data_IF_758118099622
#
_entry.id   IF_758118099622
#
_cell.length_a   1.000
_cell.length_b   1.000
_cell.length_c   1.000
_cell.angle_alpha   90.00
_cell.angle_beta   90.00
_cell.angle_gamma   90.00
#
_symmetry.space_group_name_H-M   'P 1'
#
loop_
_entity.id
_entity.type
_entity.pdbx_description
1 polymer ?
#
# COMPACT_ATOMS: atom_id res chain seq x y z
N UNK A 1 3.48 31.40 -1.91
CA UNK A 1 4.27 31.66 -3.09
C UNK A 1 3.79 30.73 -3.87
N UNK A 2 3.45 31.60 -5.77
CA UNK A 2 2.51 31.44 -7.09
C UNK A 2 3.95 30.74 -7.56
N UNK A 3 3.95 29.69 -7.41
CA UNK A 3 5.29 28.91 -8.56
C UNK A 3 3.99 29.19 -10.04
N UNK A 4 5.07 29.72 -11.05
CA UNK A 4 4.54 29.80 -12.20
C UNK A 4 5.33 28.60 -13.08
N UNK A 5 4.47 27.92 -13.47
CA UNK A 5 4.72 26.43 -14.52
C UNK A 5 5.06 27.07 -15.61
N UNK A 6 5.97 26.83 -16.47
CA UNK A 6 6.43 27.65 -17.76
C UNK A 6 6.01 26.34 -18.65
N UNK A 7 4.86 26.48 -19.40
CA UNK A 7 4.44 25.52 -20.91
C UNK A 7 5.34 25.46 -21.52
N UNK A 8 6.30 24.28 -21.81
CA UNK A 8 6.72 23.52 -22.58
C UNK A 8 6.22 23.04 -23.79
N UNK A 9 6.30 23.38 -25.08
CA UNK A 9 5.38 23.47 -26.18
C UNK A 9 6.61 22.04 -26.80
N UNK A 10 5.37 21.23 -26.87
CA UNK A 10 5.72 19.20 -27.10
C UNK A 10 4.94 19.73 -28.76
N UNK A 11 5.45 19.72 -30.25
CA UNK A 11 4.55 19.37 -31.46
C UNK A 11 4.64 17.56 -31.48
N UNK A 12 3.13 16.93 -31.50
CA UNK A 12 2.98 16.45 -32.41
C UNK A 12 1.57 16.41 -33.00
N UNK A 13 1.65 16.56 -33.90
CA UNK A 13 -0.07 17.19 -34.56
C UNK A 13 -0.85 16.07 -34.63
N UNK A 14 -2.40 16.61 -34.30
CA UNK A 14 -3.65 16.19 -34.14
C UNK A 14 -4.60 17.78 -34.62
N UNK A 15 -5.02 17.50 -35.59
CA UNK A 15 -5.99 18.71 -36.33
C UNK A 15 -6.95 18.60 -35.48
N UNK A 16 -7.81 19.60 -35.29
CA UNK A 16 -9.02 20.35 -35.45
C UNK A 16 -10.10 19.93 -33.83
N UNK A 17 -9.04 19.47 -32.77
CA UNK A 17 -9.85 19.71 -31.47
C UNK A 17 -9.84 21.15 -30.49
N UNK A 18 -11.02 21.53 -30.09
CA UNK A 18 -11.28 22.49 -29.47
C UNK A 18 -11.39 22.73 -28.03
N UNK A 19 -11.06 21.15 -27.50
CA UNK A 19 -11.57 20.94 -26.28
C UNK A 19 -10.13 20.79 -25.48
N UNK A 20 -10.41 20.37 -24.35
CA UNK A 20 -9.29 20.36 -22.92
C UNK A 20 -8.62 18.88 -23.14
N UNK A 21 -7.36 19.24 -22.75
CA UNK A 21 -6.64 17.79 -22.34
C UNK A 21 -5.77 18.07 -21.34
N UNK A 22 -5.77 17.29 -20.53
CA UNK A 22 -4.59 17.60 -19.39
C UNK A 22 -4.14 15.71 -18.94
N UNK A 23 -2.92 15.50 -18.34
CA UNK A 23 -2.51 14.08 -17.41
C UNK A 23 -2.41 14.49 -16.27
N UNK A 24 -3.27 13.67 -15.42
CA UNK A 24 -3.01 13.81 -13.84
C UNK A 24 -2.06 12.87 -13.46
N UNK A 25 -1.31 13.38 -12.84
CA UNK A 25 0.08 12.02 -11.63
C UNK A 25 0.11 11.92 -10.39
N UNK A 26 0.67 11.56 -9.39
CA UNK A 26 1.31 11.52 -8.69
C UNK A 26 2.55 12.36 -8.97
N UNK A 27 2.99 12.33 -7.85
CA UNK A 27 4.95 12.71 -8.11
C UNK A 27 5.74 11.54 -8.01
N UNK A 28 5.39 10.28 -7.75
CA UNK A 28 6.08 8.87 -8.27
C UNK A 28 5.80 8.89 -9.84
N UNK A 29 5.27 9.64 -10.43
CA UNK A 29 4.25 9.67 -11.96
C UNK A 29 3.56 8.73 -12.52
N UNK A 30 2.53 8.24 -11.22
CA UNK A 30 1.34 7.39 -11.20
C UNK A 30 0.21 8.27 -11.96
N UNK A 31 -0.86 7.07 -12.58
CA UNK A 31 -1.50 8.58 -13.27
C UNK A 31 -2.51 8.30 -11.85
N UNK A 32 -3.34 8.91 -11.77
CA UNK A 32 -4.58 9.57 -10.99
C UNK A 32 -5.93 9.38 -11.23
N UNK A 33 -6.13 8.22 -11.37
CA UNK A 33 -7.36 8.02 -12.60
C UNK A 33 -8.88 8.58 -11.60
N UNK A 34 -9.14 9.08 -10.91
CA UNK A 34 -10.16 9.48 -10.14
C UNK A 34 -9.96 11.01 -9.79
N UNK A 35 -8.94 11.93 -10.66
CA UNK A 35 -8.73 13.08 -10.97
C UNK A 35 -10.10 13.84 -11.33
N UNK A 36 -10.58 14.68 -10.99
CA UNK A 36 -11.67 16.03 -11.75
C UNK A 36 -10.90 17.38 -11.95
N UNK A 37 -11.09 17.55 -13.13
CA UNK A 37 -10.61 18.72 -14.03
C UNK A 37 -11.71 19.48 -13.84
N UNK A 38 -11.53 20.66 -13.27
CA UNK A 38 -12.90 22.05 -13.32
C UNK A 38 -11.87 23.22 -13.86
N UNK A 39 -12.63 24.22 -15.20
CA UNK A 39 -12.85 24.79 -15.87
C UNK A 39 -13.03 26.16 -15.54
N UNK A 40 -12.62 27.27 -14.85
CA UNK A 40 -13.81 28.04 -14.53
C UNK A 40 -13.06 29.40 -15.75
N UNK A 41 -14.38 30.43 -16.18
CA UNK A 41 -13.57 31.53 -17.24
C UNK A 41 -13.33 32.72 -16.12
N UNK A 42 -12.96 33.75 -16.80
CA UNK A 42 -12.15 34.67 -15.52
C UNK A 42 -13.23 35.49 -14.54
N UNK A 43 -14.65 35.00 -14.75
CA UNK A 43 -15.78 35.20 -13.98
C UNK A 43 -15.67 34.46 -12.67
N UNK A 44 -14.82 33.44 -12.53
CA UNK A 44 -15.24 32.29 -11.95
C UNK A 44 -16.18 31.34 -12.08
N UNK A 45 -17.25 31.58 -13.23
CA UNK A 45 -18.01 30.46 -13.49
C UNK A 45 -17.33 29.51 -14.16
N UNK A 46 -18.13 28.29 -13.32
CA UNK A 46 -17.69 27.02 -14.05
C UNK A 46 -17.99 26.69 -15.56
N UNK A 47 -17.45 26.74 -16.29
CA UNK A 47 -17.52 26.30 -17.87
C UNK A 47 -17.44 24.91 -18.42
N UNK A 48 -16.45 24.02 -17.73
CA UNK A 48 -16.13 22.57 -18.68
C UNK A 48 -16.00 21.56 -16.70
N UNK A 49 -15.98 20.50 -16.64
CA UNK A 49 -15.65 19.53 -15.61
C UNK A 49 -15.78 18.36 -16.42
N UNK A 50 -14.61 17.42 -16.49
CA UNK A 50 -14.40 16.19 -16.83
C UNK A 50 -13.66 15.12 -15.91
N UNK A 51 -14.09 13.73 -15.81
CA UNK A 51 -12.94 13.22 -15.12
C UNK A 51 -11.66 12.40 -15.75
N UNK A 52 -10.51 12.29 -15.16
CA UNK A 52 -9.49 11.07 -15.80
C UNK A 52 -10.29 10.11 -15.96
N UNK A 53 -9.58 9.47 -16.89
CA UNK A 53 -9.64 7.76 -17.14
C UNK A 53 -8.83 7.10 -16.36
N UNK A 54 -8.79 5.92 -16.72
CA UNK A 54 -7.78 4.87 -15.97
C UNK A 54 -5.88 4.93 -15.82
N UNK A 55 -5.93 5.67 -17.26
CA UNK A 55 -4.86 6.71 -17.32
C UNK A 55 -4.10 8.27 -16.61
N UNK A 56 -5.10 8.52 -16.08
CA UNK A 56 -4.88 9.73 -15.16
C UNK A 56 -4.94 10.44 -16.40
N UNK A 57 -5.28 10.63 -17.23
CA UNK A 57 -5.77 11.56 -18.89
C UNK A 57 -7.33 12.17 -18.82
N UNK A 58 -7.45 13.24 -18.83
CA UNK A 58 -8.21 13.99 -18.93
C UNK A 58 -8.44 14.85 -20.19
N UNK A 59 -9.66 13.94 -21.11
CA UNK A 59 -9.97 14.85 -22.51
C UNK A 59 -11.47 14.88 -22.61
N UNK A 60 -11.66 16.34 -23.18
CA UNK A 60 -12.98 16.83 -22.96
C UNK A 60 -12.98 17.35 -24.14
N UNK A 61 -14.14 17.47 -25.17
CA UNK A 61 -13.78 17.92 -26.68
C UNK A 61 -14.93 19.36 -27.09
N UNK A 62 -15.49 19.74 -25.61
CA UNK A 62 -16.33 20.82 -25.20
C UNK A 62 -15.37 22.12 -25.63
N UNK A 63 -15.87 22.94 -26.72
CA UNK A 63 -15.10 23.89 -27.43
C UNK A 63 -15.23 25.12 -25.95
N UNK A 64 -14.03 25.93 -25.67
CA UNK A 64 -13.88 26.71 -24.80
C UNK A 64 -13.20 28.06 -26.12
N UNK A 65 -14.38 29.03 -26.07
CA UNK A 65 -14.20 30.29 -26.50
C UNK A 65 -12.75 30.66 -25.97
N UNK A 66 -11.83 31.79 -26.96
CA UNK A 66 -11.07 32.46 -26.79
C UNK A 66 -11.03 33.34 -25.49
N UNK A 67 -9.48 32.94 -24.48
CA UNK A 67 -9.84 33.61 -23.61
C UNK A 67 -8.99 33.27 -22.01
N UNK A 68 -8.99 33.71 -21.25
CA UNK A 68 -8.13 33.16 -20.20
C UNK A 68 -9.05 32.14 -19.30
N UNK A 69 -8.51 31.04 -18.71
CA UNK A 69 -9.70 30.40 -17.77
C UNK A 69 -8.46 29.83 -16.44
N UNK A 70 -9.32 29.63 -15.73
CA UNK A 70 -8.31 28.85 -14.50
C UNK A 70 -8.88 27.52 -14.58
N UNK A 71 -8.05 26.29 -14.57
CA UNK A 71 -7.84 25.06 -14.50
C UNK A 71 -7.68 24.44 -12.93
N UNK A 72 -8.85 23.41 -12.43
CA UNK A 72 -8.40 23.28 -11.28
C UNK A 72 -8.42 21.91 -11.42
N UNK A 73 -7.53 21.24 -10.45
CA UNK A 73 -7.55 19.85 -10.10
C UNK A 73 -7.75 19.24 -8.78
N UNK A 74 -9.12 18.52 -8.59
CA UNK A 74 -9.18 17.89 -7.49
C UNK A 74 -9.11 16.02 -7.62
N UNK A 75 -8.72 15.79 -6.75
CA UNK A 75 -8.24 14.13 -6.58
C UNK A 75 -8.57 13.90 -4.91
N UNK A 76 -9.61 12.87 -4.45
CA UNK A 76 -9.42 12.32 -3.27
C UNK A 76 -8.10 11.91 -2.65
N UNK A 77 -7.91 12.68 -1.58
CA UNK A 77 -6.46 12.13 -0.74
C UNK A 77 -5.55 13.16 -1.51
N UNK A 78 -5.92 13.94 -2.34
CA UNK A 78 -4.52 15.04 -2.95
C UNK A 78 -5.27 16.32 -2.47
N UNK A 79 -4.24 17.49 -2.40
CA UNK A 79 -4.18 19.04 -2.23
C UNK A 79 -4.77 19.05 -4.04
N UNK A 80 -5.26 20.34 -3.70
CA UNK A 80 -6.24 20.47 -5.04
C UNK A 80 -5.41 21.39 -5.57
N UNK A 81 -4.76 21.53 -6.73
CA UNK A 81 -4.00 22.33 -7.38
C UNK A 81 -4.74 23.50 -8.63
N UNK A 82 -4.14 24.44 -8.88
CA UNK A 82 -4.76 25.51 -9.66
C UNK A 82 -3.88 26.09 -10.71
N UNK A 83 -4.11 26.11 -12.01
CA UNK A 83 -3.60 26.69 -13.63
C UNK A 83 -4.06 27.71 -14.02
N UNK A 84 -3.20 28.42 -14.84
CA UNK A 84 -4.23 29.33 -15.71
C UNK A 84 -4.25 28.99 -17.42
N UNK A 85 -4.63 28.81 -17.86
CA UNK A 85 -4.44 28.11 -19.13
C UNK A 85 -4.98 29.24 -20.00
N UNK A 86 -4.68 29.45 -21.31
CA UNK A 86 -5.03 30.69 -22.29
C UNK A 86 -5.77 29.72 -23.54
N UNK A 87 -6.93 29.73 -23.94
CA UNK A 87 -7.64 29.10 -25.34
C UNK A 87 -7.34 30.38 -26.10
N UNK A 88 -6.53 29.77 -27.68
CA UNK A 88 -7.04 30.85 -28.76
C UNK A 88 -7.71 30.12 -29.98
N UNK A 89 -8.18 30.76 -30.92
CA UNK A 89 -9.39 30.21 -31.59
C UNK A 89 -8.86 29.37 -32.33
N UNK A 90 -7.24 28.66 -32.32
CA UNK A 90 -6.71 27.49 -33.95
C UNK A 90 -6.43 26.96 -32.81
N UNK A 91 -6.34 26.39 -31.62
CA UNK A 91 -5.67 25.25 -30.86
C UNK A 91 -6.89 24.61 -29.55
N UNK A 92 -7.10 23.27 -29.70
CA UNK A 92 -7.03 23.19 -28.08
C UNK A 92 -6.71 23.31 -26.79
N UNK A 93 -7.00 23.29 -25.94
CA UNK A 93 -5.73 23.44 -24.66
C UNK A 93 -5.55 22.55 -24.14
N UNK A 94 -3.86 22.13 -24.60
CA UNK A 94 -3.46 20.95 -23.74
C UNK A 94 -2.34 21.50 -22.50
N UNK A 95 -3.26 21.20 -21.18
CA UNK A 95 -2.48 21.68 -19.54
C UNK A 95 -1.07 21.27 -19.43
N UNK A 96 -1.14 20.10 -20.28
CA UNK A 96 0.28 19.11 -20.47
C UNK A 96 -0.06 17.78 -18.62
N UNK A 97 0.79 18.08 -17.93
CA UNK A 97 0.94 16.99 -16.91
C UNK A 97 1.06 17.83 -15.85
N UNK A 98 0.25 17.80 -14.98
CA UNK A 98 0.09 18.04 -13.62
C UNK A 98 -0.01 17.14 -12.51
N UNK A 99 1.13 17.23 -11.69
CA UNK A 99 1.32 16.66 -10.00
C UNK A 99 0.48 17.13 -9.25
N UNK A 100 -0.27 15.79 -8.51
CA UNK A 100 -0.78 16.61 -7.55
C UNK A 100 -0.37 15.94 -6.05
N UNK A 101 0.22 16.40 -5.15
CA UNK A 101 0.35 16.32 -3.83
C UNK A 101 -0.46 15.80 -3.06
N UNK A 102 0.35 14.45 -2.06
CA UNK A 102 -0.98 14.18 -1.52
C UNK A 102 -1.40 14.80 0.19
N UNK A 103 -2.80 14.61 0.31
CA UNK A 103 -2.92 15.80 1.34
C UNK A 103 -2.14 14.91 2.72
N UNK A 104 -1.57 15.71 3.18
CA UNK A 104 -0.60 15.35 4.86
C UNK A 104 0.20 15.06 4.90
N UNK A 105 1.23 15.34 3.26
CA UNK A 105 2.38 14.39 3.45
C UNK A 105 2.44 13.26 3.15
N UNK A 106 3.62 12.90 3.20
CA UNK A 106 4.16 10.90 3.59
C UNK A 106 4.57 10.93 2.21
N UNK A 107 4.85 9.44 1.95
CA UNK A 107 5.46 8.87 0.54
C UNK A 107 3.87 8.89 -0.39
N UNK A 108 3.81 8.85 -1.70
CA UNK A 108 3.14 8.68 -2.59
C UNK A 108 2.47 7.10 -1.90
N UNK A 109 0.88 7.31 -2.30
CA UNK A 109 0.57 5.93 -2.14
C UNK A 109 0.89 4.74 -2.80
N UNK A 110 0.55 3.48 -3.17
CA UNK A 110 0.84 2.11 -4.10
C UNK A 110 -0.14 2.61 -5.02
N UNK A 111 -0.13 2.70 -6.09
CA UNK A 111 -1.39 2.39 -7.12
C UNK A 111 -2.10 1.35 -7.09
N UNK A 112 -3.16 1.76 -7.40
CA UNK A 112 -4.55 0.71 -7.14
C UNK A 112 -4.36 -0.47 -7.83
N UNK A 113 -5.08 -1.82 -7.68
CA UNK A 113 -4.92 -3.14 -8.13
C UNK A 113 -4.23 -3.85 -7.33
N UNK A 114 -3.60 -5.26 -7.86
CA UNK A 114 -3.12 -6.25 -7.22
C UNK A 114 -1.50 -6.35 -7.48
N UNK A 115 -1.29 -6.68 -6.41
CA UNK A 115 0.50 -7.05 -5.79
C UNK A 115 0.36 -8.29 -5.06
N UNK A 116 1.64 -8.41 -5.63
CA UNK A 116 2.31 -10.10 -5.17
C UNK A 116 3.57 -9.59 -4.21
N UNK A 117 3.27 -10.45 -3.11
CA UNK A 117 4.46 -10.70 -2.17
C UNK A 117 5.63 -11.09 -2.84
N UNK A 118 6.44 -10.49 -2.56
CA UNK A 118 8.31 -10.85 -3.30
C UNK A 118 8.91 -11.29 -2.15
N UNK A 119 8.99 -12.94 -1.83
CA UNK A 119 9.37 -14.01 -0.84
C UNK A 119 10.86 -13.40 -0.63
N UNK A 120 11.97 -13.33 -1.88
CA UNK A 120 12.74 -12.78 -2.06
C UNK A 120 13.54 -11.70 -1.49
N UNK A 121 12.51 -10.41 -1.17
CA UNK A 121 12.78 -9.31 -0.91
C UNK A 121 11.57 -9.25 0.54
N UNK A 122 11.15 -10.12 1.26
CA UNK A 122 10.09 -9.90 2.27
C UNK A 122 10.83 -10.66 3.50
N UNK A 123 10.31 -10.49 4.19
CA UNK A 123 10.48 -11.59 5.74
C UNK A 123 9.29 -11.53 6.63
N UNK A 124 8.87 -12.31 7.39
CA UNK A 124 7.93 -12.99 8.16
C UNK A 124 8.47 -13.57 9.24
N UNK A 125 8.68 -12.96 9.99
CA UNK A 125 9.86 -13.17 11.26
C UNK A 125 8.11 -12.94 12.38
N UNK A 126 8.81 -13.81 13.68
CA UNK A 126 8.43 -14.26 15.03
C UNK A 126 9.74 -13.61 16.40
N UNK A 127 9.43 -13.21 17.78
CA UNK A 127 10.16 -12.72 17.92
C UNK A 127 9.45 -13.58 19.49
N UNK A 128 10.28 -14.25 20.07
CA UNK A 128 9.65 -14.67 21.75
C UNK A 128 11.12 -14.69 22.61
N UNK A 129 10.54 -14.05 23.90
CA UNK A 129 11.18 -13.84 24.99
C UNK A 129 12.02 -15.61 25.86
N UNK A 130 13.07 -15.66 26.06
CA UNK A 130 13.70 -16.63 26.62
C UNK A 130 13.88 -15.93 27.96
N UNK A 131 13.42 -16.99 29.26
CA UNK A 131 13.72 -16.79 30.44
C UNK A 131 13.64 -15.14 30.71
N UNK A 132 12.70 -14.18 30.27
CA UNK A 132 12.58 -13.19 30.53
C UNK A 132 14.26 -12.37 30.49
N UNK A 133 15.03 -12.67 29.59
CA UNK A 133 16.85 -12.04 29.75
C UNK A 133 16.92 -11.64 27.87
N UNK A 134 16.26 -12.62 27.33
CA UNK A 134 17.25 -12.09 26.27
C UNK A 134 15.90 -12.70 24.96
N UNK A 135 16.07 -12.67 23.82
CA UNK A 135 14.94 -12.99 22.62
C UNK A 135 15.73 -13.83 21.66
N UNK A 136 14.63 -15.24 21.31
CA UNK A 136 14.57 -15.92 20.33
C UNK A 136 14.36 -15.21 19.05
N UNK A 137 14.69 -14.99 17.89
CA UNK A 137 14.15 -14.47 16.58
C UNK A 137 13.86 -15.86 15.60
N UNK A 138 13.07 -16.16 14.90
CA UNK A 138 12.25 -17.30 14.35
C UNK A 138 11.67 -16.60 12.90
N UNK A 139 12.09 -17.22 11.26
CA UNK A 139 11.38 -16.47 9.99
C UNK A 139 10.83 -17.88 9.61
N UNK A 140 9.74 -17.41 9.10
CA UNK A 140 9.00 -18.47 8.21
C UNK A 140 9.75 -18.69 6.52
N UNK A 141 10.08 -19.36 6.27
CA UNK A 141 11.11 -18.91 4.61
C UNK A 141 10.05 -19.58 3.60
N UNK A 142 9.16 -19.78 3.60
CA UNK A 142 8.01 -20.20 3.02
C UNK A 142 6.56 -19.59 3.11
N UNK A 143 5.93 -18.57 2.36
CA UNK A 143 4.93 -17.94 1.88
C UNK A 143 4.68 -17.20 1.28
N UNK A 144 3.27 -16.94 0.58
CA UNK A 144 2.93 -16.27 -0.20
C UNK A 144 1.65 -15.27 0.30
N UNK A 145 1.63 -13.94 -0.30
CA UNK A 145 0.35 -13.05 0.04
C UNK A 145 0.61 -12.04 -1.31
N UNK A 146 -1.03 -11.40 -1.33
CA UNK A 146 -1.58 -10.92 -2.45
C UNK A 146 -2.35 -9.52 -1.70
N UNK A 147 -1.81 -8.44 -2.06
CA UNK A 147 -2.60 -7.30 -1.44
C UNK A 147 -3.09 -6.67 -2.74
N UNK A 148 -4.47 -6.11 -2.46
CA UNK A 148 -5.19 -5.67 -3.11
C UNK A 148 -5.18 -4.26 -3.20
N UNK A 149 -4.90 -3.05 -3.58
CA UNK A 149 -4.95 -1.85 -3.21
C UNK A 149 -6.28 -1.35 -3.91
N UNK A 150 -6.97 -1.39 -3.26
CA UNK A 150 -8.40 -0.25 -3.79
C UNK A 150 -8.22 1.16 -4.56
N UNK A 151 -8.90 1.47 -5.62
CA UNK A 151 -8.86 2.24 -6.33
C UNK A 151 -9.76 3.85 -5.90
N UNK A 152 -10.34 3.10 -4.89
CA UNK A 152 -11.22 4.75 -4.60
C UNK A 152 -10.48 5.64 -3.42
N UNK A 153 -10.37 3.95 -1.93
CA UNK A 153 -9.85 4.64 -0.94
C UNK A 153 -9.17 3.71 -0.12
N UNK A 154 -8.00 4.04 -0.46
CA UNK A 154 -7.20 3.12 0.86
C UNK A 154 -7.57 2.11 1.87
N UNK A 155 -7.99 2.44 2.53
CA UNK A 155 -9.00 1.84 3.66
C UNK A 155 -10.01 0.43 3.25
N UNK A 156 -10.30 0.41 1.73
CA UNK A 156 -10.92 -0.62 1.37
C UNK A 156 -9.99 -1.49 0.64
N UNK A 157 -8.56 -1.42 0.68
CA UNK A 157 -7.60 -2.31 0.51
C UNK A 157 -7.85 -3.78 1.41
N UNK A 158 -7.25 -5.21 0.48
CA UNK A 158 -7.05 -6.09 0.96
C UNK A 158 -5.80 -6.76 1.41
N UNK A 159 -5.63 -7.77 2.16
CA UNK A 159 -4.22 -8.37 2.15
C UNK A 159 -4.63 -9.89 2.56
N UNK A 160 -4.15 -11.20 1.91
CA UNK A 160 -4.42 -12.39 2.08
C UNK A 160 -3.03 -12.51 2.04
N UNK A 161 -2.67 -14.00 2.98
CA UNK A 161 -1.34 -14.25 3.10
C UNK A 161 -1.49 -15.68 3.71
N UNK A 162 -0.93 -16.86 3.35
CA UNK A 162 -0.08 -18.13 3.77
C UNK A 162 1.37 -17.84 4.04
N UNK A 163 0.89 -18.55 4.38
CA UNK A 163 2.57 -19.04 5.09
C UNK A 163 2.70 -21.09 5.90
N UNK A 164 3.76 -21.32 5.36
CA UNK A 164 3.78 -22.38 5.28
C UNK A 164 4.24 -22.87 7.29
N UNK A 165 3.51 -23.22 8.22
CA UNK A 165 4.14 -23.35 9.23
C UNK A 165 5.74 -24.14 9.77
N UNK A 166 5.57 -25.28 9.04
CA UNK A 166 6.87 -26.08 8.94
C UNK A 166 7.86 -25.43 8.10
N UNK A 167 7.60 -24.12 7.71
CA UNK A 167 8.95 -23.43 7.11
C UNK A 167 10.00 -22.66 8.34
N UNK A 168 9.34 -22.65 9.77
CA UNK A 168 9.80 -21.84 10.77
C UNK A 168 11.42 -22.38 10.94
N UNK A 169 12.51 -21.11 10.78
CA UNK A 169 13.61 -21.44 10.96
C UNK A 169 14.11 -20.42 11.84
N UNK A 170 14.86 -20.94 13.56
CA UNK A 170 15.25 -20.28 14.01
C UNK A 170 17.04 -20.19 14.19
N UNK A 171 17.25 -21.05 13.32
CA UNK A 171 19.02 -21.14 12.93
C UNK A 171 19.52 -22.51 14.20
N UNK A 172 18.82 -23.06 14.77
CA UNK A 172 18.81 -24.09 15.66
C UNK A 172 17.75 -25.32 15.20
N UNK A 173 18.20 -26.22 14.49
CA UNK A 173 18.01 -27.68 13.99
C UNK A 173 16.61 -28.20 15.16
N UNK A 174 16.99 -28.67 16.27
CA UNK A 174 16.55 -28.86 17.42
C UNK A 174 15.60 -28.33 18.04
N UNK A 175 15.52 -27.05 17.93
CA UNK A 175 14.80 -26.18 18.60
C UNK A 175 13.60 -26.18 17.38
N UNK A 176 13.69 -25.69 15.82
CA UNK A 176 12.55 -26.34 14.55
C UNK A 176 12.15 -27.03 14.79
N UNK A 177 12.32 -28.65 15.27
CA UNK A 177 12.17 -29.47 15.14
C UNK A 177 10.78 -29.75 16.10
N UNK A 178 10.98 -28.84 17.43
CA UNK A 178 10.38 -28.96 18.75
C UNK A 178 8.84 -27.86 18.19
N UNK A 179 9.65 -26.58 17.36
CA UNK A 179 7.94 -26.04 17.34
C UNK A 179 7.68 -26.36 16.11
N UNK A 180 7.99 -27.31 15.14
CA UNK A 180 6.65 -27.85 14.52
C UNK A 180 5.65 -29.18 15.20
N UNK A 181 6.40 -29.36 16.45
CA UNK A 181 5.74 -30.30 17.27
C UNK A 181 4.57 -30.01 17.42
N UNK A 182 3.48 -31.15 18.29
CA UNK A 182 2.20 -30.64 18.73
C UNK A 182 2.27 -29.62 19.96
N UNK A 183 3.51 -29.57 20.54
CA UNK A 183 3.96 -28.69 21.60
C UNK A 183 3.93 -26.96 21.20
N UNK A 184 3.53 -27.15 20.13
CA UNK A 184 3.54 -25.46 19.34
C UNK A 184 2.82 -25.30 17.86
N UNK A 185 3.47 -25.17 16.87
CA UNK A 185 2.71 -24.91 15.39
C UNK A 185 2.20 -26.06 15.11
N UNK A 186 1.82 -27.64 15.55
CA UNK A 186 1.44 -28.71 15.47
C UNK A 186 1.26 -29.13 13.83
N UNK A 187 2.57 -29.19 12.94
CA UNK A 187 2.62 -28.90 11.24
C UNK A 187 1.73 -29.95 10.79
N UNK A 188 1.69 -31.01 11.01
CA UNK A 188 1.43 -32.14 10.44
C UNK A 188 -0.37 -32.09 10.33
N UNK A 189 -0.90 -31.20 11.28
CA UNK A 189 -2.28 -31.00 11.38
C UNK A 189 -3.33 -29.91 10.95
N UNK A 190 -1.88 -28.59 11.16
CA UNK A 190 -2.05 -27.59 10.73
C UNK A 190 -1.03 -26.97 9.78
N UNK A 191 -1.08 -27.23 8.73
CA UNK A 191 0.46 -26.90 7.91
C UNK A 191 0.36 -25.62 7.55
N UNK A 192 -0.65 -24.63 7.87
CA UNK A 192 -0.41 -23.18 7.16
C UNK A 192 -0.87 -22.40 8.19
N UNK A 193 0.02 -21.25 8.27
CA UNK A 193 -1.02 -20.14 8.88
C UNK A 193 -1.39 -19.20 8.20
N UNK A 194 -2.30 -18.50 8.51
CA UNK A 194 -3.21 -17.72 7.17
C UNK A 194 -3.54 -16.54 8.07
N UNK A 195 -3.14 -15.22 6.94
CA UNK A 195 -4.05 -14.44 7.41
C UNK A 195 -4.91 -13.99 6.32
N UNK A 196 -5.97 -13.09 6.88
CA UNK A 196 -6.81 -12.40 5.74
C UNK A 196 -7.38 -10.85 6.95
N UNK A 197 -7.02 -9.63 5.89
CA UNK A 197 -7.55 -8.59 6.72
C UNK A 197 -9.25 -8.22 6.40
N UNK A 198 -9.60 -7.54 7.40
CA UNK A 198 -11.05 -7.59 7.25
C UNK A 198 -11.31 -5.90 7.20
N UNK A 199 -10.20 -4.99 7.45
CA UNK A 199 -10.26 -3.42 6.81
C UNK A 199 -8.72 -2.86 7.03
N UNK A 200 -8.75 -1.87 6.64
CA UNK A 200 -7.77 -0.98 7.64
C UNK A 200 -8.26 0.63 7.92
N UNK A 201 -7.86 1.40 9.11
CA UNK A 201 -8.17 2.18 9.37
C UNK A 201 -6.71 3.21 9.65
N UNK A 202 -6.96 4.43 8.97
CA UNK A 202 -5.32 5.24 9.63
C UNK A 202 -5.31 5.29 10.76
N UNK A 203 -3.59 5.17 10.88
CA UNK A 203 -3.10 5.73 12.21
C UNK A 203 -2.41 6.74 12.72
N UNK A 204 -1.73 7.73 13.92
CA UNK A 204 -0.86 8.31 13.82
C UNK A 204 -0.06 8.61 13.07
N UNK A 205 0.23 9.65 12.25
CA UNK A 205 1.33 9.70 11.13
C UNK A 205 1.13 9.43 10.00
N UNK A 206 1.89 10.42 9.08
CA UNK A 206 1.61 10.22 7.50
C UNK A 206 2.59 8.67 7.29
N UNK A 207 1.64 8.12 6.57
CA UNK A 207 2.40 6.17 5.96
C UNK A 207 2.00 5.37 6.85
N UNK A 208 0.85 5.78 8.12
CA UNK A 208 0.75 4.39 8.92
C UNK A 208 -0.79 4.17 8.88
N UNK A 209 -1.19 2.79 9.34
CA UNK A 209 -2.50 2.42 9.25
C UNK A 209 -2.13 0.81 10.13
N UNK A 210 -3.41 1.37 10.85
CA UNK A 210 -3.77 -0.05 11.16
C UNK A 210 -4.60 -1.31 10.34
N UNK A 211 -4.29 -1.86 10.32
CA UNK A 211 -4.66 -3.62 9.29
C UNK A 211 -5.44 -4.37 10.68
N UNK A 212 -6.65 -4.35 10.46
CA UNK A 212 -7.35 -5.35 11.24
C UNK A 212 -7.64 -6.29 10.54
N UNK A 213 -7.26 -7.87 10.92
CA UNK A 213 -7.95 -8.96 10.07
C UNK A 213 -8.01 -10.01 11.50
N UNK A 214 -8.36 -11.09 10.53
CA UNK A 214 -8.16 -12.20 11.30
C UNK A 214 -6.89 -13.58 10.63
N UNK A 215 -6.34 -13.91 11.85
CA UNK A 215 -5.08 -15.10 11.87
C UNK A 215 -5.64 -16.09 11.87
N UNK A 216 -5.81 -17.54 11.71
CA UNK A 216 -5.33 -18.70 11.81
C UNK A 216 -4.21 -19.24 11.83
N UNK A 217 -3.94 -19.94 12.86
CA UNK A 217 -3.11 -20.09 13.26
C UNK A 217 -3.21 -21.55 14.05
N UNK A 218 -1.82 -23.06 14.09
CA UNK A 218 -2.43 -24.13 14.89
C UNK A 218 -4.20 -24.45 14.96
N UNK A 219 -4.96 -23.91 13.74
CA UNK A 219 -6.41 -24.46 13.93
C UNK A 219 -7.31 -23.11 14.61
N UNK A 220 -6.43 -22.14 15.40
CA UNK A 220 -7.11 -21.00 15.98
C UNK A 220 -7.11 -19.90 15.27
N UNK A 221 -8.09 -19.56 14.88
CA UNK A 221 -8.96 -18.00 14.76
C UNK A 221 -8.78 -17.24 15.50
N UNK A 222 -8.36 -15.76 15.49
CA UNK A 222 -8.25 -14.51 16.20
C UNK A 222 -8.12 -13.61 15.59
N UNK A 223 -9.08 -12.42 16.12
CA UNK A 223 -8.83 -10.88 15.19
C UNK A 223 -6.94 -10.26 15.75
N UNK A 224 -6.86 -10.03 14.58
CA UNK A 224 -5.39 -9.74 15.29
C UNK A 224 -5.22 -8.18 13.95
N UNK A 225 -4.67 -7.16 15.00
CA UNK A 225 -4.11 -6.08 14.59
C UNK A 225 -2.50 -5.49 13.71
N UNK A 226 -2.42 -5.46 13.25
CA UNK A 226 -0.68 -5.07 12.29
C UNK A 226 -0.62 -3.70 12.45
N UNK A 227 0.06 -3.20 13.17
CA UNK A 227 0.56 -1.71 12.86
C UNK A 227 1.18 -1.71 11.69
N UNK A 228 0.76 -0.77 10.57
CA UNK A 228 1.56 -0.95 9.37
C UNK A 228 1.86 0.48 8.84
N UNK A 229 3.44 0.38 8.69
CA UNK A 229 4.10 1.52 7.94
C UNK A 229 4.17 1.15 6.37
N UNK A 230 3.93 2.15 5.77
CA UNK A 230 4.35 2.17 4.46
C UNK A 230 5.48 3.09 3.88
N UNK A 231 6.26 2.40 3.29
CA UNK A 231 8.07 2.88 3.01
C UNK A 231 7.86 3.87 1.70
N UNK A 232 7.00 3.27 0.84
CA UNK A 232 7.37 3.75 -0.14
C UNK A 232 6.75 2.98 -1.58
N UNK A 233 6.79 3.34 -2.96
CA UNK A 233 7.44 2.61 -3.68
C UNK A 233 8.69 3.19 -4.66
N UNK A 234 8.83 2.41 -5.62
CA UNK A 234 10.25 2.15 -6.57
C UNK A 234 9.89 1.58 -8.00
N UNK A 235 10.57 1.69 -9.07
CA UNK A 235 11.23 0.69 -9.58
C UNK A 235 12.34 -0.17 -9.88
N UNK A 236 12.23 -1.59 -9.97
CA UNK A 236 13.07 -2.04 -10.01
C UNK A 236 14.31 -1.95 -10.74
N UNK A 237 15.49 -2.51 -11.57
CA UNK A 237 16.27 -2.73 -12.66
C UNK A 237 15.16 -3.46 -13.35
N UNK A 238 14.52 -4.19 -13.69
CA UNK A 238 13.36 -4.82 -14.48
C UNK A 238 12.51 -3.90 -14.89
N UNK A 239 12.49 -2.49 -14.54
CA UNK A 239 11.45 -1.29 -14.72
C UNK A 239 9.65 -2.25 -14.02
N UNK A 240 9.74 -3.22 -13.42
CA UNK A 240 8.63 -3.55 -12.60
C UNK A 240 8.31 -2.31 -11.01
N UNK A 241 6.94 -2.02 -10.61
CA UNK A 241 6.87 -1.51 -9.98
C UNK A 241 6.87 -2.19 -8.67
N UNK A 242 7.08 -1.66 -7.40
CA UNK A 242 7.43 -2.24 -5.99
C UNK A 242 7.33 -1.35 -4.87
N UNK A 243 6.23 -2.29 -3.94
CA UNK A 243 6.12 -1.16 -3.05
C UNK A 243 6.60 -2.17 -1.51
N UNK A 244 6.84 -1.05 -0.83
CA UNK A 244 7.62 -1.48 0.59
C UNK A 244 6.59 -1.44 1.77
N UNK A 245 6.36 -2.26 2.79
CA UNK A 245 5.67 -2.10 3.94
C UNK A 245 6.37 -2.57 4.82
N UNK A 246 5.91 -2.20 6.06
CA UNK A 246 6.45 -2.71 7.38
C UNK A 246 5.63 -2.46 8.17
N UNK A 247 5.55 -4.49 9.24
CA UNK A 247 4.45 -4.07 9.80
C UNK A 247 4.77 -4.72 11.24
N UNK A 248 4.09 -4.70 12.14
CA UNK A 248 4.35 -5.50 13.19
C UNK A 248 2.82 -5.72 14.43
N UNK A 249 3.11 -6.81 15.01
CA UNK A 249 2.08 -7.05 15.68
C UNK A 249 2.38 -7.75 17.24
N UNK A 250 1.80 -7.81 18.71
CA UNK A 250 1.69 -8.38 19.56
C UNK A 250 0.71 -9.71 19.69
N UNK A 251 1.27 -10.80 19.81
CA UNK A 251 0.32 -11.98 20.15
C UNK A 251 0.18 -12.88 21.21
N UNK A 252 -0.20 -13.35 21.42
CA UNK A 252 -0.55 -14.36 22.94
C UNK A 252 -0.40 -15.62 22.55
N UNK A 253 0.60 -16.48 22.42
CA UNK A 253 0.75 -17.78 22.07
C UNK A 253 -0.28 -18.59 22.32
N UNK A 254 -0.79 -18.89 24.15
CA UNK A 254 -1.99 -19.02 24.53
C UNK A 254 -3.46 -19.19 23.62
N UNK A 255 -3.33 -17.67 23.05
CA UNK A 255 -4.45 -17.57 22.47
C UNK A 255 -4.77 -18.76 21.13
N UNK A 256 -3.97 -19.14 20.83
CA UNK A 256 -3.43 -20.32 19.77
C UNK A 256 -3.14 -21.45 20.20
N UNK A 257 -4.00 -21.72 21.34
CA UNK A 257 -3.44 -22.77 22.18
C UNK A 257 -2.38 -23.32 22.23
N UNK A 258 -1.00 -22.69 22.29
CA UNK A 258 0.57 -23.08 22.61
C UNK A 258 0.85 -22.87 23.54
N UNK A 259 0.45 -23.76 24.45
CA UNK A 259 0.08 -23.75 26.09
C UNK A 259 1.63 -24.27 26.70
N UNK A 260 2.71 -24.92 26.31
CA UNK A 260 3.59 -25.34 26.30
C UNK A 260 4.71 -24.57 27.34
N UNK A 261 5.38 -25.19 28.10
CA UNK A 261 6.39 -24.06 29.09
C UNK A 261 7.11 -24.81 29.65
N UNK A 262 8.22 -24.61 30.37
CA UNK A 262 8.94 -24.97 31.61
C UNK A 262 8.96 -24.44 32.23
N UNK A 263 8.53 -24.28 33.58
CA UNK A 263 8.64 -23.99 34.79
C UNK A 263 10.52 -23.76 35.48
N UNK A 264 11.01 -23.15 35.20
CA UNK A 264 12.65 -22.92 35.99
C UNK A 264 11.82 -22.28 37.01
N UNK A 265 13.77 -21.93 37.86
CA UNK A 265 13.54 -21.26 39.41
C UNK A 265 12.59 -20.24 38.88
N UNK A 266 12.27 -20.22 40.80
CA UNK A 266 11.56 -19.16 40.82
C UNK A 266 9.92 -18.93 40.10
N UNK A 267 9.39 -19.91 39.32
CA UNK A 267 8.19 -19.93 38.61
C UNK A 267 8.09 -18.59 37.33
N UNK A 268 9.43 -18.65 37.28
CA UNK A 268 9.91 -18.00 35.42
C UNK A 268 9.87 -19.06 34.40
N UNK A 269 8.44 -18.77 33.69
CA UNK A 269 8.59 -19.45 32.45
C UNK A 269 9.38 -19.32 31.33
N UNK A 270 10.49 -20.39 30.97
CA UNK A 270 11.36 -20.78 29.85
C UNK A 270 11.50 -19.73 28.75
N UNK A 271 9.71 -19.93 27.83
CA UNK A 271 9.21 -19.10 26.87
C UNK A 271 7.93 -17.96 27.46
N UNK A 272 8.60 -16.96 26.85
CA UNK A 272 7.67 -16.06 27.40
C UNK A 272 6.20 -16.04 26.68
N UNK A 273 4.95 -14.96 27.32
CA UNK A 273 3.93 -16.13 26.60
C UNK A 273 3.16 -14.56 25.64
N UNK A 274 4.17 -13.90 24.92
CA UNK A 274 3.99 -12.80 23.81
C UNK A 274 4.81 -13.20 22.69
N UNK A 275 4.50 -13.04 21.93
CA UNK A 275 5.51 -13.42 20.46
C UNK A 275 5.34 -12.07 19.71
N UNK A 276 6.49 -11.39 19.72
CA UNK A 276 6.44 -9.98 18.75
C UNK A 276 6.06 -10.24 17.28
N UNK A 277 5.37 -10.21 16.26
CA UNK A 277 5.28 -10.39 14.40
C UNK A 277 6.25 -9.18 14.46
N UNK A 278 7.24 -9.25 13.39
CA UNK A 278 8.12 -8.39 12.45
C UNK A 278 7.81 -8.55 10.85
N UNK A 279 7.33 -7.59 10.12
CA UNK A 279 7.21 -8.21 9.02
C UNK A 279 7.61 -7.28 7.99
N UNK A 280 8.82 -7.24 7.24
CA UNK A 280 9.34 -6.54 6.10
C UNK A 280 9.13 -6.91 4.55
N UNK A 281 7.66 -6.37 4.37
CA UNK A 281 7.22 -6.83 3.16
C UNK A 281 7.43 -5.76 1.61
N UNK A 282 7.79 -6.80 0.91
CA UNK A 282 8.12 -5.95 -0.70
C UNK A 282 7.38 -6.49 -1.58
N UNK A 283 6.08 -6.02 -2.43
CA UNK A 283 5.44 -6.45 -3.03
C UNK A 283 5.38 -5.92 -4.57
N UNK A 284 5.14 -6.51 -5.81
CA UNK A 284 5.59 -6.23 -7.07
C UNK A 284 4.02 -5.89 -7.62
N UNK A 285 3.81 -5.36 -8.45
CA UNK A 285 2.86 -4.79 -9.35
C UNK A 285 2.17 -5.73 -10.03
N UNK A 286 1.08 -6.11 -10.43
CA UNK A 286 0.67 -6.70 -11.49
C UNK A 286 1.11 -8.16 -12.08
N UNK A 287 1.78 -9.24 -11.13
CA UNK A 287 2.35 -10.13 -10.94
C UNK A 287 0.80 -10.89 -10.50
N UNK A 288 -0.08 -11.38 -10.82
CA UNK A 288 -1.72 -11.98 -10.91
C UNK A 288 -0.86 -13.61 -11.54
N UNK A 289 -0.96 -14.26 -10.86
CA UNK A 289 -0.94 -15.56 -11.08
C UNK A 289 -2.19 -15.61 -12.15
#
# INVERSE_FOLDING_TARGET
MTEQLTVQTGQTGLTGQTGLSARVRTRDGWAVSHAVVTVTDATGQQVLRAGADADGVVRDATPLAPGAYTVILTAVGYAPTASSAIVTASRGTDVGTVTLARLGGGAELPPPGPWTVDPAHSSVGAVAQHLGISSVRGRFTEFTATIAIAPDEVTNSRVDAVISAASIDTGNATRDEHLRSPDFLDVERCPEITFRSTGLTPAAGPDRWTVHGELSMRGVVRPVDLDLAYLGTGTDPSGAARAAFRATAELRREDFAMDYNQVVRAGIGAIGTTLKVELEIQAVRGAGL
#
